data_IF_388326748639
#
_entry.id   IF_388326748639
#
_cell.length_a   1.000
_cell.length_b   1.000
_cell.length_c   1.000
_cell.angle_alpha   90.00
_cell.angle_beta   90.00
_cell.angle_gamma   90.00
#
_symmetry.space_group_name_H-M   'P 1'
#
loop_
_entity.id
_entity.type
_entity.pdbx_description
1 polymer ?
#
# COMPACT_ATOMS: atom_id res chain seq x y z
N UNK A 1 -11.08 21.16 15.47
CA UNK A 1 -11.75 22.58 16.04
C UNK A 1 -12.44 22.19 17.65
N UNK A 2 -12.89 20.91 17.95
CA UNK A 2 -13.40 20.49 19.27
C UNK A 2 -12.46 20.93 20.18
N UNK A 3 -11.68 19.89 20.10
CA UNK A 3 -10.24 19.85 20.86
C UNK A 3 -9.78 21.36 21.58
N UNK A 4 -9.63 21.96 20.61
CA UNK A 4 -9.42 23.46 21.20
C UNK A 4 -9.92 23.68 22.19
N UNK A 5 -11.56 23.40 21.95
CA UNK A 5 -12.14 24.48 22.93
C UNK A 5 -12.40 23.88 23.99
N UNK A 6 -12.27 22.67 23.89
CA UNK A 6 -12.45 22.11 25.70
C UNK A 6 -10.69 22.00 26.21
N UNK A 7 -9.69 21.74 25.75
CA UNK A 7 -8.80 22.24 26.43
C UNK A 7 -8.54 23.59 26.51
N UNK A 8 -9.05 24.73 26.21
CA UNK A 8 -9.10 26.34 26.70
C UNK A 8 -10.04 26.22 27.62
N UNK A 9 -11.25 25.96 27.50
CA UNK A 9 -12.24 26.27 28.42
C UNK A 9 -12.41 25.79 29.75
N UNK A 10 -11.43 25.00 30.05
CA UNK A 10 -11.30 24.48 31.32
C UNK A 10 -10.46 25.21 32.22
N UNK A 11 -9.25 25.42 31.64
CA UNK A 11 -8.40 26.88 32.48
C UNK A 11 -9.07 28.40 32.61
N UNK A 12 -10.28 28.68 31.33
CA UNK A 12 -10.59 29.57 31.49
C UNK A 12 -11.38 30.16 32.71
N UNK A 13 -12.49 28.77 32.80
CA UNK A 13 -13.39 28.46 33.65
C UNK A 13 -12.59 28.60 34.68
N UNK A 14 -11.19 28.00 35.41
CA UNK A 14 -10.97 27.76 36.51
C UNK A 14 -10.30 29.44 36.86
N UNK A 15 -9.62 30.34 35.94
CA UNK A 15 -9.35 31.39 36.23
C UNK A 15 -10.51 32.48 36.13
N UNK A 16 -11.88 32.70 36.06
CA UNK A 16 -13.19 33.32 35.94
C UNK A 16 -13.47 33.17 37.28
N UNK A 17 -13.35 31.75 38.19
CA UNK A 17 -13.77 31.40 39.31
C UNK A 17 -12.55 32.03 40.43
N UNK A 18 -11.73 33.21 40.15
CA UNK A 18 -10.60 33.33 41.25
C UNK A 18 -11.24 34.52 42.32
N UNK A 19 -12.10 34.47 43.07
CA UNK A 19 -12.74 35.30 44.13
C UNK A 19 -11.73 36.14 44.18
N UNK A 20 -11.62 37.25 43.80
CA UNK A 20 -10.26 38.31 44.53
C UNK A 20 -11.35 39.04 45.86
N UNK A 21 -12.29 38.59 46.51
CA UNK A 21 -12.23 38.65 47.97
C UNK A 21 -11.96 37.55 48.78
N UNK A 22 -11.62 36.36 48.57
CA UNK A 22 -11.05 35.71 49.48
C UNK A 22 -9.70 35.54 49.84
N UNK A 23 -8.60 36.34 48.74
CA UNK A 23 -7.44 36.63 49.06
C UNK A 23 -6.66 37.60 49.84
N UNK A 24 -7.92 38.82 50.48
CA UNK A 24 -7.41 39.51 51.27
C UNK A 24 -7.91 39.33 53.22
N UNK A 25 -8.65 37.81 52.92
CA UNK A 25 -8.85 37.61 54.67
C UNK A 25 -8.57 36.56 54.93
N UNK A 26 -7.69 35.80 54.63
CA UNK A 26 -6.89 34.88 55.02
C UNK A 26 -4.64 34.88 55.26
N UNK A 27 -4.96 35.72 55.93
CA UNK A 27 -3.50 35.95 56.22
C UNK A 27 -3.24 34.77 56.82
N UNK A 28 -2.85 33.81 57.11
CA UNK A 28 -2.45 32.98 57.52
C UNK A 28 -3.18 31.05 57.56
N UNK A 29 -3.12 30.45 56.32
CA UNK A 29 -2.76 28.91 56.75
C UNK A 29 -2.46 28.94 55.00
N UNK A 30 -1.55 28.55 54.86
CA UNK A 30 -0.22 28.24 53.77
C UNK A 30 -0.64 26.80 53.11
N UNK A 31 -1.34 25.94 53.50
CA UNK A 31 -1.85 24.99 53.04
C UNK A 31 -2.34 24.09 51.96
N UNK A 32 -3.27 25.37 51.55
CA UNK A 32 -4.03 24.85 50.13
C UNK A 32 -3.90 26.10 49.40
N UNK A 33 -3.15 27.05 49.28
CA UNK A 33 -2.77 27.57 48.01
C UNK A 33 -1.14 26.85 47.26
N UNK A 34 -0.46 25.94 47.80
CA UNK A 34 0.56 25.22 47.43
C UNK A 34 -0.15 24.23 46.77
N UNK A 35 -1.40 23.50 47.12
CA UNK A 35 -1.50 22.08 46.48
C UNK A 35 -2.30 22.62 45.01
N UNK A 36 -3.17 24.10 45.00
CA UNK A 36 -3.46 24.13 43.45
C UNK A 36 -2.68 24.48 42.81
N UNK A 37 -1.45 25.40 43.21
CA UNK A 37 -0.35 25.47 42.28
C UNK A 37 0.51 24.22 41.77
N UNK A 38 0.42 23.28 42.60
CA UNK A 38 1.07 22.14 42.22
C UNK A 38 0.15 21.35 41.18
N UNK A 39 -0.48 21.65 41.26
CA UNK A 39 -1.76 20.26 40.30
C UNK A 39 -1.81 21.40 38.76
N UNK A 40 -1.70 22.67 38.94
CA UNK A 40 -1.91 23.47 37.72
C UNK A 40 -0.13 23.39 36.84
N UNK A 41 1.10 23.45 37.59
CA UNK A 41 1.69 23.26 37.03
C UNK A 41 2.28 21.30 36.85
N UNK A 42 1.97 20.40 37.03
CA UNK A 42 1.43 19.18 36.91
C UNK A 42 0.77 18.74 35.36
N UNK A 43 -0.61 19.82 36.06
CA UNK A 43 -1.38 19.97 34.46
C UNK A 43 -0.58 20.30 33.16
N UNK A 44 0.19 21.42 33.27
CA UNK A 44 1.00 22.20 32.10
C UNK A 44 2.13 20.94 31.77
N UNK A 45 2.33 20.72 32.67
CA UNK A 45 4.01 19.68 32.58
C UNK A 45 2.98 17.97 31.23
N UNK A 46 2.31 17.86 31.63
CA UNK A 46 1.39 16.66 30.78
C UNK A 46 1.18 17.01 29.83
N UNK A 47 0.26 18.79 29.88
CA UNK A 47 -0.18 18.88 28.29
C UNK A 47 1.31 19.17 27.13
N UNK A 48 2.02 19.93 28.10
CA UNK A 48 3.87 19.71 27.09
C UNK A 48 4.10 17.96 26.40
N UNK A 49 3.93 17.04 27.61
CA UNK A 49 4.78 16.18 27.12
C UNK A 49 3.94 15.38 26.42
N UNK A 50 2.65 15.34 26.56
CA UNK A 50 1.89 14.81 25.60
C UNK A 50 1.68 15.66 24.02
N UNK A 51 1.84 16.90 24.13
CA UNK A 51 2.09 17.71 22.52
C UNK A 51 3.61 17.37 22.10
N UNK A 52 4.46 17.10 23.28
CA UNK A 52 6.01 16.82 22.58
C UNK A 52 5.96 15.11 21.75
N UNK A 53 5.28 14.42 22.59
CA UNK A 53 4.61 12.86 22.15
C UNK A 53 3.99 12.92 20.78
N UNK A 54 3.06 13.78 20.60
CA UNK A 54 1.96 13.64 19.67
C UNK A 54 2.87 14.45 18.15
N UNK A 55 3.89 15.70 18.66
CA UNK A 55 4.83 16.21 17.71
C UNK A 55 5.53 14.92 17.27
N UNK A 56 6.43 14.42 18.15
CA UNK A 56 7.27 12.68 17.71
C UNK A 56 7.10 12.26 16.97
N UNK A 57 5.84 12.13 17.46
CA UNK A 57 4.74 11.18 16.41
C UNK A 57 4.49 11.53 14.92
N UNK A 58 4.15 12.38 14.81
CA UNK A 58 3.86 12.90 13.55
C UNK A 58 4.50 13.02 12.99
N UNK A 59 6.20 13.51 13.27
CA UNK A 59 7.34 13.51 12.53
C UNK A 59 7.64 12.08 12.17
N UNK A 60 8.02 11.11 12.92
CA UNK A 60 7.86 9.58 12.18
C UNK A 60 7.05 8.76 11.65
N UNK A 61 5.50 9.68 11.41
CA UNK A 61 4.71 9.04 10.48
C UNK A 61 5.14 9.93 9.01
N UNK A 62 5.06 10.75 9.04
CA UNK A 62 6.04 12.03 7.79
C UNK A 62 6.74 11.60 7.18
N UNK A 63 7.97 10.65 8.36
CA UNK A 63 9.42 10.23 7.57
C UNK A 63 8.96 9.00 6.97
N UNK A 64 8.42 8.15 7.85
CA UNK A 64 7.78 7.11 7.04
C UNK A 64 7.10 7.05 5.72
N UNK A 65 6.49 7.74 5.86
CA UNK A 65 5.63 8.26 4.36
C UNK A 65 6.06 8.36 3.36
N UNK A 66 7.14 10.08 3.41
CA UNK A 66 7.97 9.90 2.38
C UNK A 66 9.30 8.83 2.55
N UNK A 67 9.74 7.71 2.97
CA UNK A 67 10.33 6.92 2.43
C UNK A 67 9.58 5.89 1.75
N UNK A 68 8.44 5.50 1.94
CA UNK A 68 7.35 4.80 1.08
C UNK A 68 6.91 5.36 -0.09
N UNK A 69 7.12 6.34 -0.14
CA UNK A 69 6.58 7.22 -1.63
C UNK A 69 8.11 7.13 -2.22
N UNK A 70 9.18 7.36 -1.84
CA UNK A 70 10.40 7.17 -2.52
C UNK A 70 11.26 5.74 -2.44
N UNK A 71 10.59 4.75 -2.30
CA UNK A 71 10.66 2.90 -2.55
C UNK A 71 10.20 2.72 -3.85
N UNK A 72 11.69 2.77 -4.72
CA UNK A 72 11.57 2.07 -5.82
C UNK A 72 10.60 0.59 -5.95
N UNK A 73 9.40 0.72 -6.61
CA UNK A 73 8.42 -0.26 -6.86
C UNK A 73 8.99 -1.48 -7.91
N UNK A 74 10.53 -1.43 -8.34
CA UNK A 74 10.63 -2.10 -9.32
C UNK A 74 10.04 -2.07 -10.63
N UNK A 75 9.56 -1.28 -10.69
CA UNK A 75 9.04 -0.85 -12.53
C UNK A 75 8.73 0.70 -12.18
N UNK A 76 8.36 0.98 -13.94
CA UNK A 76 7.87 2.12 -14.24
C UNK A 76 7.04 2.69 -14.24
N UNK A 77 6.61 3.78 -12.98
CA UNK A 77 5.21 4.00 -12.62
C UNK A 77 5.16 5.59 -13.72
N UNK A 78 5.81 6.21 -14.35
CA UNK A 78 5.82 7.48 -15.20
C UNK A 78 5.02 7.37 -16.15
N UNK A 79 4.30 8.42 -16.60
CA UNK A 79 2.96 8.60 -17.59
C UNK A 79 2.74 6.87 -17.84
N UNK A 80 2.32 6.79 -17.10
CA UNK A 80 1.31 5.32 -16.90
C UNK A 80 -0.05 5.57 -16.88
N UNK A 81 -0.86 5.09 -17.61
CA UNK A 81 -2.71 5.15 -18.14
C UNK A 81 -2.81 3.65 -17.79
N UNK A 82 -3.59 3.37 -16.60
CA UNK A 82 -4.44 2.26 -16.41
C UNK A 82 -6.00 2.33 -16.56
N UNK A 83 -6.34 1.39 -17.09
CA UNK A 83 -7.84 1.28 -17.61
C UNK A 83 -8.09 -0.13 -17.53
N UNK A 84 -9.36 -0.56 -16.75
CA UNK A 84 -9.85 -1.85 -16.38
C UNK A 84 -11.07 -2.03 -17.60
N UNK A 85 -11.19 -3.42 -18.26
CA UNK A 85 -11.84 -3.69 -19.22
C UNK A 85 -12.76 -5.21 -18.37
N UNK A 86 -13.58 -4.99 -18.48
CA UNK A 86 -14.68 -6.07 -18.16
C UNK A 86 -15.17 -7.11 -19.56
N UNK A 87 -14.82 -7.78 -19.57
CA UNK A 87 -15.35 -8.95 -20.78
C UNK A 87 -16.63 -9.57 -20.25
N UNK A 88 -17.36 -9.10 -20.20
CA UNK A 88 -19.26 -9.64 -20.23
C UNK A 88 -19.56 -10.12 -21.39
N UNK A 89 -20.68 -11.29 -21.10
CA UNK A 89 -21.18 -11.46 -22.16
C UNK A 89 -20.92 -13.14 -22.77
N UNK A 90 -21.54 -13.97 -23.51
CA UNK A 90 -21.27 -15.28 -23.92
C UNK A 90 -20.03 -15.36 -24.98
N UNK A 91 -20.44 -14.10 -25.79
CA UNK A 91 -18.90 -14.02 -26.43
C UNK A 91 -17.34 -14.44 -25.76
N UNK A 92 -17.35 -13.99 -25.07
CA UNK A 92 -15.88 -13.92 -24.08
C UNK A 92 -15.90 -14.98 -23.02
N UNK A 93 -17.17 -15.87 -23.38
CA UNK A 93 -16.60 -17.26 -22.94
C UNK A 93 -15.30 -18.07 -22.78
N UNK A 94 -15.15 -17.72 -23.93
CA UNK A 94 -13.89 -18.46 -24.68
C UNK A 94 -12.56 -18.09 -24.05
N UNK A 95 -11.31 -19.14 -23.91
CA UNK A 95 -10.10 -17.98 -24.00
C UNK A 95 -9.41 -17.48 -25.41
N UNK A 96 -9.88 -18.18 -26.42
CA UNK A 96 -9.30 -17.56 -27.59
C UNK A 96 -9.95 -16.69 -27.81
N UNK A 97 -11.20 -16.25 -27.92
CA UNK A 97 -11.94 -15.12 -28.03
C UNK A 97 -11.52 -13.65 -27.29
N UNK A 98 -11.02 -14.08 -26.07
CA UNK A 98 -10.57 -12.88 -25.05
C UNK A 98 -9.30 -12.83 -25.51
N UNK A 99 -8.76 -14.04 -25.63
CA UNK A 99 -7.10 -13.26 -26.10
C UNK A 99 -6.96 -12.67 -27.51
N UNK A 100 -8.28 -12.91 -28.38
CA UNK A 100 -8.16 -12.33 -29.66
C UNK A 100 -8.35 -10.59 -29.61
N UNK A 101 -9.65 -10.67 -28.44
CA UNK A 101 -10.07 -9.06 -28.02
C UNK A 101 -9.09 -8.38 -27.88
N UNK A 102 -7.99 -9.03 -26.51
CA UNK A 102 -6.77 -8.11 -26.10
C UNK A 102 -6.10 -7.49 -26.65
N UNK A 103 -5.53 -8.75 -27.95
CA UNK A 103 -4.26 -8.38 -29.24
C UNK A 103 -4.92 -7.30 -30.31
N UNK A 104 -5.77 -7.51 -30.48
CA UNK A 104 -6.69 -6.29 -31.24
C UNK A 104 -6.52 -5.09 -30.46
N UNK A 105 -7.20 -5.18 -29.27
CA UNK A 105 -6.90 -3.73 -28.20
C UNK A 105 -6.00 -3.01 -28.21
N UNK A 106 -4.86 -4.02 -27.86
CA UNK A 106 -3.64 -3.72 -27.26
C UNK A 106 -2.66 -3.11 -28.95
N UNK A 107 -2.97 -3.92 -30.22
CA UNK A 107 -2.66 -3.16 -31.04
C UNK A 107 -3.18 -1.43 -31.75
N UNK A 108 -4.56 -1.67 -31.30
CA UNK A 108 -5.21 -0.61 -31.81
C UNK A 108 -4.56 1.02 -31.13
N UNK A 109 -4.14 0.72 -29.58
CA UNK A 109 -3.60 1.23 -28.05
C UNK A 109 -2.27 1.91 -28.94
N UNK A 110 -1.48 0.94 -29.46
CA UNK A 110 -0.35 1.15 -29.86
C UNK A 110 -0.30 2.09 -31.20
N UNK A 111 -1.08 1.96 -31.59
CA UNK A 111 -1.42 2.76 -32.72
C UNK A 111 -1.69 4.56 -32.78
N UNK A 112 -2.13 4.55 -31.75
CA UNK A 112 -2.85 6.12 -31.14
C UNK A 112 -1.38 7.08 -30.90
N UNK A 113 -1.53 8.27 -31.56
CA UNK A 113 -0.38 9.40 -31.11
C UNK A 113 -0.24 9.47 -29.84
N UNK A 114 0.99 9.29 -29.26
CA UNK A 114 1.53 9.98 -28.15
C UNK A 114 1.25 8.80 -26.93
N UNK A 115 1.00 7.65 -27.46
CA UNK A 115 1.22 6.12 -26.82
C UNK A 115 2.53 5.57 -27.77
N UNK A 116 3.31 5.21 -26.33
CA UNK A 116 4.24 4.84 -26.88
C UNK A 116 4.36 3.09 -26.83
N UNK A 117 3.85 2.42 -25.61
CA UNK A 117 3.42 1.03 -25.28
C UNK A 117 2.34 1.17 -24.94
N UNK A 118 1.87 -0.60 -25.26
CA UNK A 118 0.55 -0.94 -24.61
C UNK A 118 0.31 -2.39 -23.89
N UNK A 119 -0.14 -2.61 -22.91
CA UNK A 119 0.17 -3.95 -21.95
C UNK A 119 -1.20 -4.44 -21.48
N UNK A 120 -1.51 -6.01 -21.54
CA UNK A 120 -2.53 -6.31 -20.23
C UNK A 120 -2.20 -7.20 -19.18
N UNK A 121 -2.42 -7.51 -18.14
CA UNK A 121 -2.38 -7.52 -17.09
C UNK A 121 -3.89 -8.03 -16.18
N UNK A 122 -4.05 -9.25 -15.97
CA UNK A 122 -4.86 -9.34 -15.13
C UNK A 122 -5.12 -8.62 -13.91
N UNK A 123 -4.41 -8.43 -13.63
CA UNK A 123 -4.46 -8.12 -11.97
C UNK A 123 -2.94 -6.87 -11.81
N UNK A 124 -3.24 -5.92 -11.86
CA UNK A 124 -1.74 -4.78 -11.98
C UNK A 124 -1.27 -4.75 -10.67
N UNK A 125 -0.40 -4.43 -10.31
CA UNK A 125 0.76 -3.99 -9.32
C UNK A 125 -0.14 -2.94 -8.59
N UNK A 126 -0.28 -2.75 -7.36
CA UNK A 126 -0.91 -1.85 -6.01
C UNK A 126 -2.47 -2.19 -6.09
N UNK A 127 -3.46 -2.96 -7.21
CA UNK A 127 -4.78 -2.98 -7.50
C UNK A 127 -5.30 -3.74 -6.19
N UNK A 128 -4.72 -4.04 -5.09
CA UNK A 128 -5.06 -4.52 -4.17
C UNK A 128 -5.73 -5.94 -4.43
N UNK A 129 -6.07 -6.78 -5.50
CA UNK A 129 -6.30 -7.78 -6.02
C UNK A 129 -5.17 -8.50 -6.38
N UNK A 130 -5.52 -10.21 -6.07
CA UNK A 130 -4.18 -11.11 -5.87
C UNK A 130 -4.99 -12.32 -7.00
N UNK A 131 -4.32 -12.98 -7.63
CA UNK A 131 -4.34 -14.03 -8.12
C UNK A 131 -3.57 -15.66 -7.73
N UNK A 132 -4.34 -15.51 -6.20
CA UNK A 132 -3.37 -16.63 -5.78
C UNK A 132 -4.04 -18.26 -6.27
N UNK A 133 -3.05 -18.51 -6.66
CA UNK A 133 -2.65 -20.40 -7.02
C UNK A 133 -2.07 -21.39 -6.47
N UNK A 134 -2.85 -22.43 -6.44
CA UNK A 134 -1.64 -23.40 -5.78
C UNK A 134 -0.74 -23.99 -6.75
N UNK A 135 0.06 -24.51 -7.02
CA UNK A 135 1.39 -24.93 -7.99
C UNK A 135 1.63 -26.12 -7.17
N UNK A 136 2.67 -26.93 -8.69
CA UNK A 136 3.10 -28.29 -8.40
C UNK A 136 4.26 -28.25 -8.54
N UNK A 137 5.40 -28.87 -8.34
CA UNK A 137 6.28 -28.65 -8.98
C UNK A 137 6.69 -30.07 -9.35
N UNK A 138 7.09 -30.27 -10.32
CA UNK A 138 7.55 -32.00 -10.86
C UNK A 138 8.59 -32.28 -10.27
N UNK A 139 8.52 -33.38 -9.90
CA UNK A 139 9.78 -34.27 -9.34
C UNK A 139 9.74 -34.08 -7.72
N UNK A 140 8.33 -33.32 -6.96
CA UNK A 140 8.38 -33.01 -5.55
C UNK A 140 7.17 -34.05 -5.11
N UNK A 141 7.44 -34.83 -4.02
CA UNK A 141 6.52 -35.22 -3.51
C UNK A 141 5.32 -34.49 -3.64
N UNK A 142 3.87 -35.01 -3.87
CA UNK A 142 2.69 -34.40 -3.21
C UNK A 142 2.09 -33.84 -1.93
N UNK A 143 1.73 -32.27 -1.57
CA UNK A 143 1.57 -32.44 -0.48
C UNK A 143 0.13 -32.97 0.40
N UNK A 144 0.65 -33.45 1.36
CA UNK A 144 -0.25 -33.87 2.24
C UNK A 144 -1.51 -33.20 3.02
N UNK A 145 -1.59 -32.08 2.66
CA UNK A 145 -2.24 -31.25 3.04
C UNK A 145 -2.33 -29.57 2.60
N UNK A 146 -3.54 -29.03 3.10
CA UNK A 146 -3.55 -27.41 2.65
C UNK A 146 -2.62 -26.76 3.25
N UNK A 147 -2.25 -27.08 4.15
CA UNK A 147 -1.03 -26.03 4.81
C UNK A 147 0.34 -26.16 4.19
N UNK A 148 0.67 -27.32 3.78
CA UNK A 148 1.59 -27.83 2.50
C UNK A 148 1.56 -27.40 1.37
N UNK A 149 0.43 -27.05 0.81
CA UNK A 149 0.40 -26.71 -0.73
C UNK A 149 1.03 -25.41 -1.25
N UNK A 150 1.98 -25.70 -1.82
CA UNK A 150 2.44 -23.98 -2.51
C UNK A 150 1.85 -23.09 -2.72
N UNK A 151 1.66 -21.83 -2.23
CA UNK A 151 0.63 -21.21 -2.98
C UNK A 151 1.64 -19.39 -3.85
N UNK A 152 1.53 -19.34 -4.70
CA UNK A 152 2.06 -18.03 -5.82
C UNK A 152 1.34 -16.96 -6.10
N UNK A 153 1.38 -15.66 -6.17
CA UNK A 153 0.49 -14.70 -6.76
C UNK A 153 0.74 -15.19 -8.45
N UNK A 154 -0.59 -15.35 -9.46
CA UNK A 154 -0.29 -15.72 -10.54
C UNK A 154 -0.72 -14.34 -11.02
N UNK A 155 -0.11 -14.06 -12.79
CA UNK A 155 -0.27 -13.37 -13.18
C UNK A 155 -0.52 -13.67 -14.39
N UNK A 156 -1.92 -12.93 -15.37
CA UNK A 156 -1.41 -13.31 -16.98
C UNK A 156 -1.58 -11.72 -17.47
N UNK A 157 -0.31 -11.89 -18.33
CA UNK A 157 0.27 -10.90 -19.07
C UNK A 157 0.24 -10.63 -20.52
N UNK A 158 0.29 -9.44 -21.61
CA UNK A 158 0.93 -9.33 -22.56
C UNK A 158 2.36 -9.93 -22.77
N UNK A 159 2.43 -10.14 -23.94
CA UNK A 159 4.31 -10.13 -24.75
C UNK A 159 5.01 -8.48 -24.34
N UNK A 160 3.95 -8.05 -24.27
CA UNK A 160 4.99 -6.48 -24.07
C UNK A 160 4.80 -6.15 -22.54
N UNK A 161 4.46 -6.54 -22.01
CA UNK A 161 4.53 -6.04 -20.22
C UNK A 161 5.31 -6.09 -19.77
N UNK A 162 6.63 -6.61 -19.37
CA UNK A 162 7.88 -6.83 -18.72
C UNK A 162 8.71 -5.69 -19.43
N UNK A 163 8.41 -4.73 -20.65
CA UNK A 163 9.02 -4.01 -21.58
C UNK A 163 8.56 -2.64 -21.26
N UNK A 164 7.08 -3.03 -21.37
CA UNK A 164 5.94 -1.15 -20.94
C UNK A 164 6.59 -0.89 -19.38
N UNK A 165 6.51 -1.99 -18.88
CA UNK A 165 6.49 -1.62 -17.06
C UNK A 165 8.25 -1.85 -16.87
N UNK A 166 8.97 -1.45 -17.83
CA UNK A 166 10.64 -1.14 -17.41
C UNK A 166 10.74 -2.34 -16.80
N UNK A 167 10.34 -3.52 -16.70
CA UNK A 167 10.77 -4.76 -15.57
C UNK A 167 11.83 -5.62 -16.48
N UNK A 168 13.38 -5.78 -15.94
CA UNK A 168 14.44 -6.73 -16.36
C UNK A 168 13.94 -8.00 -16.00
N UNK A 169 14.39 -9.03 -17.02
CA UNK A 169 14.33 -10.09 -16.73
C UNK A 169 15.74 -10.42 -16.56
N UNK A 170 15.72 -10.86 -15.75
CA UNK A 170 17.35 -11.27 -14.90
C UNK A 170 18.17 -12.69 -16.12
N UNK A 171 17.35 -13.77 -16.17
CA UNK A 171 17.66 -14.78 -16.83
C UNK A 171 16.32 -15.19 -17.87
N UNK A 172 16.86 -15.79 -18.68
CA UNK A 172 15.78 -16.38 -19.82
C UNK A 172 15.67 -15.62 -20.95
N UNK A 173 14.39 -15.39 -20.94
CA UNK A 173 13.77 -13.95 -22.25
C UNK A 173 11.91 -13.95 -21.64
N UNK A 174 11.57 -12.69 -21.91
CA UNK A 174 10.17 -12.28 -22.11
C UNK A 174 9.43 -13.28 -22.74
N UNK A 175 8.55 -13.42 -22.79
CA UNK A 175 7.03 -13.42 -23.87
C UNK A 175 7.21 -12.76 -24.70
N UNK A 176 6.97 -13.62 -25.90
CA UNK A 176 6.47 -13.15 -27.13
C UNK A 176 5.82 -13.95 -28.13
N UNK A 177 5.55 -13.64 -29.28
CA UNK A 177 4.25 -13.68 -29.99
C UNK A 177 4.22 -15.48 -30.22
N UNK A 178 5.12 -16.04 -30.20
CA UNK A 178 5.31 -18.21 -30.30
C UNK A 178 4.73 -18.17 -29.31
N UNK A 179 4.54 -17.84 -28.31
CA UNK A 179 3.75 -18.12 -26.87
C UNK A 179 2.78 -18.21 -26.55
N UNK A 180 1.73 -18.85 -27.71
CA UNK A 180 0.58 -18.96 -28.16
C UNK A 180 -0.13 -19.84 -27.33
N UNK A 181 -1.43 -20.18 -27.37
CA UNK A 181 -2.46 -20.63 -27.31
C UNK A 181 -1.81 -23.10 -27.26
N UNK A 182 -1.47 -22.75 -28.56
CA UNK A 182 -0.83 -23.88 -28.90
C UNK A 182 0.66 -24.62 -28.65
N UNK A 183 1.38 -23.45 -27.66
CA UNK A 183 2.88 -23.86 -27.79
C UNK A 183 2.94 -24.30 -26.20
N UNK A 184 4.10 -24.79 -26.27
CA UNK A 184 4.39 -25.42 -24.86
C UNK A 184 4.20 -24.33 -24.11
N UNK A 185 3.47 -24.31 -22.47
CA UNK A 185 3.23 -23.79 -21.41
C UNK A 185 4.49 -23.13 -20.76
N UNK A 186 4.83 -21.93 -20.77
CA UNK A 186 6.03 -21.17 -20.03
C UNK A 186 5.44 -20.23 -18.59
N UNK A 187 6.45 -20.15 -17.91
CA UNK A 187 5.88 -19.17 -17.07
C UNK A 187 7.64 -18.26 -16.65
N UNK A 188 7.26 -16.93 -16.19
CA UNK A 188 7.99 -16.23 -15.97
C UNK A 188 8.05 -16.04 -14.45
N UNK A 189 9.30 -16.48 -13.55
CA UNK A 189 9.18 -16.34 -12.24
C UNK A 189 10.20 -15.20 -11.24
N UNK A 190 9.50 -14.48 -10.29
CA UNK A 190 10.68 -13.92 -9.57
C UNK A 190 11.86 -15.01 -8.84
N UNK A 191 12.65 -14.29 -8.31
CA UNK A 191 14.04 -14.06 -7.75
C UNK A 191 13.32 -14.85 -6.58
N UNK A 192 12.66 -13.96 -5.67
CA UNK A 192 11.90 -14.81 -4.31
C UNK A 192 11.30 -16.26 -4.68
N UNK A 193 10.62 -16.14 -5.70
CA UNK A 193 10.06 -17.60 -5.83
C UNK A 193 11.31 -19.10 -6.26
N UNK A 194 12.46 -18.35 -7.52
CA UNK A 194 13.39 -19.19 -7.52
C UNK A 194 14.10 -19.64 -6.49
N UNK A 195 14.35 -18.83 -5.69
CA UNK A 195 15.18 -18.80 -3.71
C UNK A 195 14.05 -19.94 -3.12
N UNK A 196 12.95 -19.89 -2.89
CA UNK A 196 12.04 -20.52 -2.33
C UNK A 196 11.65 -21.75 -2.58
N UNK A 197 11.50 -21.55 -4.16
CA UNK A 197 10.94 -23.26 -4.64
C UNK A 197 11.84 -24.15 -5.45
N UNK A 198 12.80 -23.31 -5.76
CA UNK A 198 13.63 -24.00 -6.89
C UNK A 198 15.28 -23.53 -6.64
N UNK A 199 15.59 -23.45 -4.92
CA UNK A 199 16.87 -23.82 -4.86
C UNK A 199 17.94 -24.48 -6.00
N UNK A 200 18.75 -24.41 -6.52
CA UNK A 200 19.66 -24.70 -7.63
C UNK A 200 20.40 -25.82 -6.59
#
# INVERSE_FOLDING_TARGET
MLTGVVFGLVPALQASRADLNGTLKEGGRSGAAGGRHRLRSALVAVEIALSLMLLVGAGLLIKNFRQLLNTDPGFNTRNLLSLEVALTGERYGDSRQRSAFYRQALERLSSLPGVQAAAAVNHPPFSGRRGINVFRIEGRPEPTGMSDTPLADFRVISSGYFRMMDIPVLQGRAFNESDGADAPRVAIVNQAFVQRFLPG
#
